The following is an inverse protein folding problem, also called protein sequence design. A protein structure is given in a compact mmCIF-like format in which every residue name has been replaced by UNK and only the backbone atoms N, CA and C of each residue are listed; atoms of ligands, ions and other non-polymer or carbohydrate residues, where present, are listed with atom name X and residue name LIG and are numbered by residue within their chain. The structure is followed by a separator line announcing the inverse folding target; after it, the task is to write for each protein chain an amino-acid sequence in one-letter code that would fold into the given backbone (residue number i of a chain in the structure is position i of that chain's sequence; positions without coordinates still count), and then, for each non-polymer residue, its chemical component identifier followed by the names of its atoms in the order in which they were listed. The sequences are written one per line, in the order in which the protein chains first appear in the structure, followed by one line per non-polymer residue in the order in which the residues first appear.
data_IF_518059352988
#
_entry.id   IF_518059352988
#
_cell.length_a   1.000
_cell.length_b   1.000
_cell.length_c   1.000
_cell.angle_alpha   90.00
_cell.angle_beta   90.00
_cell.angle_gamma   90.00
#
_symmetry.space_group_name_H-M   'P 1'
#
loop_
_entity.id
_entity.type
_entity.pdbx_description
1 polymer ?
#
# COMPACT_ATOMS: atom_id res chain seq x y z
N UNK A 1 6.52 11.35 -26.98
CA UNK A 1 6.94 11.93 -25.47
C UNK A 1 5.54 10.87 -24.84
N UNK A 2 5.64 9.63 -23.94
CA UNK A 2 5.13 9.09 -22.92
C UNK A 2 5.75 7.98 -22.12
N UNK A 3 7.04 8.48 -21.47
CA UNK A 3 7.63 7.73 -20.36
C UNK A 3 6.58 8.14 -19.11
N UNK A 4 5.75 7.07 -18.50
CA UNK A 4 4.62 7.78 -17.41
C UNK A 4 4.12 6.44 -16.95
N UNK A 5 4.17 4.92 -17.20
CA UNK A 5 3.57 3.78 -16.96
C UNK A 5 4.06 2.42 -16.55
N UNK A 6 5.61 2.46 -16.61
CA UNK A 6 6.28 1.49 -16.29
C UNK A 6 7.47 0.78 -15.08
N UNK A 7 6.86 2.05 -14.26
CA UNK A 7 7.59 1.89 -12.39
C UNK A 7 6.49 0.95 -11.77
N UNK A 8 7.29 -0.37 -11.52
CA UNK A 8 6.40 -1.16 -10.55
C UNK A 8 5.99 -0.96 -9.25
N UNK A 9 4.71 -1.02 -8.98
CA UNK A 9 4.05 -0.60 -7.84
C UNK A 9 4.74 -1.12 -6.58
N UNK A 10 5.96 -2.11 -6.76
CA UNK A 10 6.27 -2.58 -5.53
C UNK A 10 7.36 -1.35 -5.04
N UNK A 11 7.90 -0.68 -6.14
CA UNK A 11 9.05 0.46 -5.87
C UNK A 11 8.70 1.44 -5.01
N UNK A 12 7.21 1.67 -5.41
CA UNK A 12 6.71 2.84 -4.63
C UNK A 12 6.23 2.37 -3.29
N UNK A 13 6.59 1.08 -3.16
CA UNK A 13 6.00 0.69 -1.33
C UNK A 13 7.29 0.24 -0.55
N UNK A 14 8.73 -0.35 -1.33
CA UNK A 14 10.23 -0.34 -0.74
C UNK A 14 10.59 0.68 0.53
N UNK A 15 10.18 2.11 0.21
CA UNK A 15 10.65 2.71 1.18
C UNK A 15 9.59 3.18 2.63
N UNK A 16 8.09 2.83 2.41
CA UNK A 16 7.48 2.57 3.56
C UNK A 16 7.03 1.55 4.25
N UNK A 17 7.08 0.46 3.49
CA UNK A 17 6.58 -0.62 3.90
C UNK A 17 8.22 -1.58 4.24
N UNK A 18 9.38 -1.33 4.02
CA UNK A 18 10.28 -2.27 4.33
C UNK A 18 11.38 -1.22 5.28
N UNK A 19 11.56 -0.12 4.13
CA UNK A 19 12.55 0.49 4.82
C UNK A 19 12.63 1.62 6.23
N UNK A 20 11.49 2.06 6.12
CA UNK A 20 11.49 3.06 7.29
C UNK A 20 10.64 2.06 8.75
N UNK A 21 10.22 0.96 8.54
CA UNK A 21 10.27 0.11 10.11
C UNK A 21 11.38 -0.09 10.45
N UNK A 22 12.79 -0.72 9.36
CA UNK A 22 13.98 -0.84 10.09
C UNK A 22 14.43 0.24 10.44
N UNK A 23 14.54 1.38 9.65
CA UNK A 23 14.79 2.67 10.49
C UNK A 23 14.07 3.24 11.95
N UNK A 24 12.87 3.06 11.73
CA UNK A 24 11.99 2.79 13.37
C UNK A 24 12.40 1.81 14.15
N UNK A 25 13.43 0.64 13.98
CA UNK A 25 14.32 -0.19 14.99
C UNK A 25 15.17 0.27 14.96
N UNK A 26 15.88 1.04 14.28
CA UNK A 26 17.33 1.55 14.72
C UNK A 26 17.06 2.73 15.30
N UNK A 27 16.21 3.85 15.71
CA UNK A 27 15.77 5.28 16.56
C UNK A 27 15.85 4.34 17.69
N UNK A 28 15.70 3.26 18.23
CA UNK A 28 15.49 2.85 19.43
C UNK A 28 17.17 3.07 19.76
N UNK A 29 17.74 2.71 18.67
CA UNK A 29 19.78 2.63 18.98
C UNK A 29 20.41 3.81 18.85
N UNK A 30 20.05 4.42 17.98
CA UNK A 30 20.61 6.27 17.68
C UNK A 30 19.77 6.87 17.06
N UNK A 31 19.13 7.65 17.51
CA UNK A 31 17.83 8.78 16.99
C UNK A 31 18.33 9.23 15.60
N UNK A 32 19.75 9.98 15.68
CA UNK A 32 20.66 11.10 15.15
C UNK A 32 20.72 10.46 13.81
N UNK A 33 21.38 8.66 13.59
CA UNK A 33 21.72 8.24 12.60
C UNK A 33 20.28 7.77 11.88
N UNK A 34 19.44 7.29 12.63
CA UNK A 34 18.00 7.36 12.11
C UNK A 34 17.46 8.30 11.55
N UNK A 35 17.60 9.24 12.51
CA UNK A 35 16.95 10.51 11.11
C UNK A 35 17.58 10.73 9.90
N UNK A 36 19.16 10.70 10.22
CA UNK A 36 19.54 11.12 9.11
C UNK A 36 19.46 10.42 7.79
N UNK A 37 19.47 9.27 7.91
CA UNK A 37 19.21 8.08 6.94
C UNK A 37 17.88 8.28 6.12
N UNK A 38 16.77 8.20 7.04
CA UNK A 38 15.30 8.89 6.70
C UNK A 38 15.07 9.71 5.54
N UNK A 39 15.89 10.66 6.50
CA UNK A 39 15.91 12.01 5.60
C UNK A 39 16.37 12.33 4.17
N UNK A 40 17.97 11.78 4.48
CA UNK A 40 18.48 11.04 2.93
C UNK A 40 18.03 10.10 2.12
N UNK A 41 17.01 8.84 2.32
CA UNK A 41 16.74 8.42 1.88
C UNK A 41 15.29 8.39 1.00
N UNK A 42 14.46 10.03 2.13
CA UNK A 42 13.33 9.65 1.63
C UNK A 42 13.13 11.06 0.13
N UNK A 43 14.31 11.60 0.73
CA UNK A 43 14.69 13.15 -0.72
C UNK A 43 15.38 12.68 -1.56
N UNK A 44 16.03 11.26 -1.83
CA UNK A 44 16.62 10.41 -2.97
C UNK A 44 15.62 9.93 -3.28
N UNK A 45 14.55 9.36 -2.35
CA UNK A 45 13.32 8.45 -3.28
C UNK A 45 12.45 9.63 -3.87
N UNK A 46 12.36 11.01 -3.63
CA UNK A 46 11.71 12.04 -4.31
C UNK A 46 12.19 12.82 -5.31
N UNK A 47 13.67 12.77 -5.25
CA UNK A 47 14.13 13.30 -6.36
C UNK A 47 14.33 12.07 -7.90
N UNK A 48 14.40 10.60 -7.41
CA UNK A 48 15.13 9.81 -8.25
C UNK A 48 13.54 8.74 -7.81
N UNK A 49 12.66 8.40 -8.06
CA UNK A 49 11.73 7.75 -8.24
C UNK A 49 12.38 6.00 -8.14
N UNK A 50 12.01 5.04 -7.07
CA UNK A 50 12.50 3.90 -7.39
C UNK A 50 13.89 3.57 -7.00
N UNK A 51 14.77 4.60 -6.56
CA UNK A 51 16.14 4.68 -5.71
C UNK A 51 16.05 3.68 -4.89
N UNK A 52 15.04 3.71 -4.07
CA UNK A 52 15.49 2.97 -2.65
C UNK A 52 14.98 1.44 -3.13
N UNK A 53 14.13 1.24 -4.12
CA UNK A 53 14.05 -0.38 -4.33
C UNK A 53 15.55 -0.55 -5.14
N UNK A 54 15.44 -0.11 -5.87
CA UNK A 54 17.66 -0.32 -6.23
C UNK A 54 18.47 -0.06 -5.63
N UNK A 55 18.24 0.02 -4.47
CA UNK A 55 19.45 0.00 -3.36
C UNK A 55 18.97 -1.59 -2.72
N UNK A 56 17.98 -1.35 -2.35
CA UNK A 56 17.77 -2.86 -1.75
C UNK A 56 17.91 -4.07 -2.45
N UNK A 57 17.39 -4.34 -4.34
CA UNK A 57 17.76 -5.24 -4.70
C UNK A 57 19.38 -5.20 -5.07
N UNK A 58 20.37 -4.09 -5.05
CA UNK A 58 21.93 -4.19 -5.01
C UNK A 58 21.69 -5.10 -3.86
N UNK A 59 21.60 -4.34 -2.66
CA UNK A 59 21.89 -5.39 -1.07
C UNK A 59 21.65 -6.49 -1.03
N UNK A 60 20.30 -6.98 -1.86
CA UNK A 60 20.25 -8.54 -1.78
C UNK A 60 20.93 -9.17 -3.54
N UNK A 61 21.16 -8.90 -3.92
CA UNK A 61 22.27 -9.03 -5.06
C UNK A 61 23.97 -9.23 -4.28
N UNK A 62 24.37 -8.46 -3.49
CA UNK A 62 25.69 -8.73 -3.01
C UNK A 62 25.45 -9.09 -1.93
N UNK A 63 24.39 -9.73 -1.31
CA UNK A 63 24.25 -10.53 -0.37
C UNK A 63 24.19 -12.54 -0.67
N UNK A 64 24.13 -12.14 -2.05
CA UNK A 64 23.86 -14.03 -2.75
C UNK A 64 22.26 -14.54 -2.63
N UNK A 65 21.81 -13.07 -2.07
CA UNK A 65 20.47 -13.99 -1.13
C UNK A 65 19.24 -13.88 -2.94
N UNK A 66 19.15 -15.60 -3.11
CA UNK A 66 18.26 -15.94 -4.57
C UNK A 66 17.15 -16.16 -4.07
N UNK A 67 16.46 -16.11 -5.02
CA UNK A 67 14.55 -16.33 -5.61
C UNK A 67 13.53 -15.63 -4.76
N UNK A 68 14.39 -14.24 -4.13
CA UNK A 68 13.50 -12.92 -3.95
C UNK A 68 12.23 -12.79 -4.31
N UNK A 69 10.95 -12.93 -4.46
CA UNK A 69 9.74 -12.34 -4.69
C UNK A 69 9.71 -11.27 -4.43
N UNK A 70 9.86 -10.01 -4.36
CA UNK A 70 9.88 -8.27 -3.77
C UNK A 70 8.18 -8.59 -3.69
N UNK A 71 7.78 -8.47 -4.60
CA UNK A 71 5.80 -8.64 -4.69
C UNK A 71 5.22 -8.98 -3.34
N UNK A 72 5.85 -10.37 -3.61
CA UNK A 72 5.61 -10.95 -2.10
C UNK A 72 5.83 -10.92 -0.82
N UNK A 73 7.03 -10.50 -0.93
CA UNK A 73 7.65 -10.08 0.42
C UNK A 73 7.33 -8.69 0.88
N UNK A 74 6.90 -7.85 0.28
CA UNK A 74 6.51 -6.56 0.46
C UNK A 74 4.83 -6.75 0.54
N UNK A 75 4.19 -7.74 -0.02
CA UNK A 75 2.90 -8.00 0.87
C UNK A 75 2.68 -8.38 2.12
N UNK A 76 3.67 -9.48 2.13
CA UNK A 76 3.51 -10.05 3.14
C UNK A 76 4.07 -8.92 4.56
N UNK A 77 5.24 -8.08 4.64
CA UNK A 77 5.12 -7.25 5.22
C UNK A 77 4.38 -6.24 5.51
N UNK A 78 3.57 -6.32 4.41
CA UNK A 78 2.31 -4.53 4.99
C UNK A 78 1.17 -5.29 5.85
N UNK A 79 1.63 -6.70 6.40
CA UNK A 79 0.63 -7.35 6.94
C UNK A 79 0.81 -7.10 8.60
N UNK A 80 2.52 -6.87 8.92
CA UNK A 80 3.21 -6.85 9.81
C UNK A 80 3.72 -4.89 10.51
N UNK A 81 3.25 -4.34 9.30
CA UNK A 81 3.68 -2.90 9.53
C UNK A 81 2.73 -1.96 10.75
N UNK A 82 3.26 -1.49 11.31
CA UNK A 82 2.24 -0.55 12.36
C UNK A 82 1.99 0.23 12.40
N UNK A 83 0.75 1.13 12.89
CA UNK A 83 0.34 2.33 13.02
C UNK A 83 1.73 3.26 12.77
N UNK A 84 2.47 3.06 13.57
CA UNK A 84 3.67 4.13 13.60
C UNK A 84 4.76 4.13 12.65
N UNK A 85 4.15 3.13 11.94
CA UNK A 85 5.36 3.12 10.84
C UNK A 85 4.80 3.88 9.59
N UNK A 86 3.50 3.84 9.51
CA UNK A 86 2.55 3.91 8.52
C UNK A 86 1.86 5.27 8.61
N UNK A 87 2.42 6.30 10.20
CA UNK A 87 2.19 7.31 10.50
C UNK A 87 1.83 8.97 9.35
N UNK A 88 2.25 8.56 8.05
CA UNK A 88 1.78 9.61 6.67
C UNK A 88 0.92 9.26 6.38
N UNK A 89 -0.31 8.35 6.37
CA UNK A 89 -1.48 7.51 5.86
C UNK A 89 -2.18 7.74 7.12
N UNK A 90 -1.85 7.80 8.22
CA UNK A 90 -2.77 7.73 9.26
C UNK A 90 -3.40 9.76 9.90
N UNK A 91 -4.72 9.30 9.53
CA UNK A 91 -5.54 10.80 10.00
C UNK A 91 -5.87 10.88 11.27
N UNK A 92 -5.15 12.62 11.61
CA UNK A 92 -5.00 12.64 12.85
C UNK A 92 -6.20 13.02 13.75
N UNK A 93 -7.63 13.50 12.39
CA UNK A 93 -8.77 14.02 13.13
C UNK A 93 -9.81 12.80 14.04
N UNK A 94 -10.26 13.26 15.09
CA UNK A 94 -10.86 12.69 15.72
C UNK A 94 -12.69 12.25 15.86
N UNK A 95 -12.62 12.85 15.00
CA UNK A 95 -14.04 12.58 14.52
C UNK A 95 -14.68 10.91 13.65
N UNK A 96 -15.77 10.58 14.26
CA UNK A 96 -15.81 8.87 13.89
C UNK A 96 -15.24 8.49 12.68
N UNK A 97 -15.95 9.42 11.69
CA UNK A 97 -15.72 9.36 10.21
C UNK A 97 -14.20 9.08 10.05
N UNK A 98 -13.04 9.78 10.65
CA UNK A 98 -12.18 9.55 9.87
C UNK A 98 -11.56 8.07 10.78
N UNK A 99 -11.98 8.43 11.58
CA UNK A 99 -11.51 6.88 12.56
C UNK A 99 -11.62 5.38 12.02
N UNK A 100 -12.58 5.80 11.40
CA UNK A 100 -13.57 4.64 10.39
C UNK A 100 -13.10 4.50 9.34
N UNK A 101 -12.71 5.56 9.08
CA UNK A 101 -11.36 5.35 7.61
C UNK A 101 -10.52 4.51 7.77
N UNK A 102 -9.34 5.02 8.90
CA UNK A 102 -7.72 4.82 9.21
C UNK A 102 -8.03 2.87 9.16
N UNK A 103 -9.21 2.67 9.91
CA UNK A 103 -9.95 1.23 10.40
C UNK A 103 -10.18 0.15 9.02
N UNK A 104 -10.84 0.77 8.49
CA UNK A 104 -10.83 0.24 7.30
C UNK A 104 -10.24 0.05 6.21
N UNK A 105 -9.41 1.13 6.18
CA UNK A 105 -7.82 1.04 4.85
C UNK A 105 -6.74 -0.05 5.76
N UNK A 106 -6.55 0.01 6.79
CA UNK A 106 -5.26 -0.89 7.71
C UNK A 106 -6.49 -2.24 7.67
N UNK A 107 -7.73 -2.41 7.39
CA UNK A 107 -8.08 -4.19 8.01
C UNK A 107 -8.12 -4.47 5.98
N UNK A 108 -8.60 -3.73 5.25
CA UNK A 108 -7.94 -4.21 3.82
C UNK A 108 -6.58 -4.38 3.12
N UNK A 109 -5.75 -3.33 4.09
CA UNK A 109 -4.18 -3.91 4.36
C UNK A 109 -4.18 -5.05 4.46
N UNK A 110 -4.14 -5.50 5.61
CA UNK A 110 -3.88 -6.50 6.39
C UNK A 110 -4.77 -7.80 5.79
N UNK A 111 -6.13 -7.71 5.60
CA UNK A 111 -6.36 -9.04 4.72
C UNK A 111 -5.94 -9.37 3.02
N UNK A 112 -5.67 -7.86 2.72
CA UNK A 112 -4.36 -8.32 1.40
C UNK A 112 -3.05 -8.69 1.51
N UNK A 113 -2.52 -8.49 2.87
CA UNK A 113 -1.10 -9.37 2.85
C UNK A 113 -0.78 -10.97 3.18
N UNK A 114 -2.29 -11.54 3.81
CA UNK A 114 -2.45 -12.85 4.01
C UNK A 114 -2.60 -14.20 2.35
N UNK A 115 -2.65 -13.03 1.59
CA UNK A 115 -2.65 -13.85 -0.33
C UNK A 115 -1.69 -14.25 -0.28
N UNK A 116 0.12 -14.58 -0.20
CA UNK A 116 0.64 -15.04 -0.24
C UNK A 116 0.86 -16.43 0.47
N UNK A 117 0.32 -16.36 1.63
CA UNK A 117 0.23 -17.65 2.44
C UNK A 117 -1.12 -18.15 2.34
N UNK A 118 -2.08 -17.61 1.84
CA UNK A 118 -3.61 -17.92 1.58
C UNK A 118 -3.72 -19.00 0.43
N UNK A 119 -3.03 -18.17 -0.85
CA UNK A 119 -3.10 -18.57 -2.64
C UNK A 119 -2.95 -19.76 -2.93
N UNK A 120 -2.20 -20.61 -2.33
CA UNK A 120 -2.18 -21.85 -2.76
C UNK A 120 -3.72 -23.09 -2.00
N UNK A 121 -3.88 -22.53 -1.00
CA UNK A 121 -5.14 -23.35 -0.47
C UNK A 121 -6.14 -22.76 -0.86
N UNK A 122 -7.04 -23.49 -2.39
CA UNK A 122 -8.22 -22.64 -2.83
C UNK A 122 -8.97 -22.95 -1.74
N UNK A 123 -9.63 -23.17 -0.88
CA UNK A 123 -10.67 -23.30 -0.34
C UNK A 123 -10.37 -21.81 0.98
N UNK A 124 -9.37 -21.41 1.38
CA UNK A 124 -8.99 -20.94 2.16
C UNK A 124 -8.75 -19.18 1.27
N UNK A 125 -8.10 -19.66 0.25
CA UNK A 125 -8.16 -18.44 -0.19
C UNK A 125 -9.74 -17.66 -1.16
N UNK A 126 -10.59 -18.69 -1.69
CA UNK A 126 -12.02 -18.02 -1.40
C UNK A 126 -13.07 -17.20 -0.87
N UNK A 127 -12.86 -17.38 0.65
CA UNK A 127 -12.55 -17.05 2.00
C UNK A 127 -12.23 -15.46 2.15
N UNK A 128 -10.86 -15.40 1.67
CA UNK A 128 -10.15 -14.50 1.70
C UNK A 128 -10.89 -13.61 0.42
N UNK A 129 -10.61 -13.80 -0.74
CA UNK A 129 -11.60 -12.86 -1.98
C UNK A 129 -12.58 -12.80 -1.51
N UNK A 130 -13.56 -12.94 -0.76
CA UNK A 130 -14.86 -12.60 -0.21
C UNK A 130 -14.51 -11.83 1.05
N UNK A 131 -13.57 -11.64 2.00
CA UNK A 131 -13.11 -11.17 2.94
C UNK A 131 -12.73 -9.49 2.41
N UNK A 132 -12.05 -9.74 1.40
CA UNK A 132 -11.48 -8.32 0.55
C UNK A 132 -12.57 -7.62 -0.48
N UNK A 133 -13.38 -8.75 -0.84
CA UNK A 133 -14.58 -7.74 -1.33
C UNK A 133 -15.33 -7.07 -0.20
N UNK A 134 -15.83 -7.87 1.02
CA UNK A 134 -16.16 -7.06 1.63
C UNK A 134 -15.82 -5.63 2.25
N UNK A 135 -14.15 -5.76 2.17
CA UNK A 135 -13.45 -5.13 2.90
C UNK A 135 -13.12 -3.45 2.21
N UNK A 136 -13.44 -3.81 0.47
CA UNK A 136 -13.17 -2.76 -0.43
C UNK A 136 -14.75 -1.90 -0.12
N UNK A 137 -15.74 -2.68 -0.32
CA UNK A 137 -16.79 -2.23 0.06
C UNK A 137 -17.42 -0.93 0.89
N UNK A 138 -16.59 -1.83 2.21
CA UNK A 138 -16.69 -0.96 3.72
C UNK A 138 -15.56 0.37 3.72
N UNK A 139 -14.41 0.37 2.76
CA UNK A 139 -13.56 1.17 2.50
C UNK A 139 -13.96 2.65 1.95
N UNK A 140 -15.02 1.49 0.75
CA UNK A 140 -15.81 2.74 -0.13
C UNK A 140 -16.90 3.58 -0.03
N UNK A 141 -17.72 3.25 1.14
CA UNK A 141 -18.61 3.60 2.23
C UNK A 141 -17.85 4.33 2.95
N UNK A 142 -16.63 4.35 4.19
CA UNK A 142 -16.27 5.16 4.52
C UNK A 142 -15.87 6.32 3.94
N UNK A 143 -15.19 6.14 2.73
CA UNK A 143 -14.55 7.09 2.04
C UNK A 143 -15.41 8.23 1.15
N UNK A 144 -16.62 7.59 1.01
CA UNK A 144 -17.97 8.50 0.98
C UNK A 144 -18.34 9.27 1.90
N UNK A 145 -18.53 8.67 3.29
CA UNK A 145 -18.66 9.48 5.01
C UNK A 145 -17.59 10.80 5.06
N UNK A 146 -16.81 10.63 5.11
CA UNK A 146 -15.40 11.55 4.97
C UNK A 146 -15.54 12.54 3.91
N UNK A 147 -15.90 12.46 2.72
CA UNK A 147 -15.73 13.46 1.91
C UNK A 147 -17.24 14.56 2.03
N UNK A 148 -17.86 14.55 2.92
CA UNK A 148 -19.01 15.58 3.64
C UNK A 148 -18.35 16.25 4.15
N UNK A 149 -16.88 15.75 5.03
CA UNK A 149 -16.05 16.89 5.58
C UNK A 149 -14.95 17.86 5.05
N UNK A 150 -14.62 17.30 3.55
CA UNK A 150 -14.01 17.99 3.19
C UNK A 150 -14.24 19.33 2.51
N UNK A 151 -13.44 20.81 2.76
CA UNK A 151 -13.81 22.09 2.15
C UNK A 151 -13.83 22.32 0.91
N UNK A 152 -14.54 22.76 0.37
CA UNK A 152 -14.55 23.44 -1.17
C UNK A 152 -14.60 21.82 -2.06
N UNK A 153 -15.35 22.56 -3.28
CA UNK A 153 -15.42 21.54 -4.75
C UNK A 153 -14.18 20.34 -5.40
N UNK A 154 -12.98 21.29 -5.08
CA UNK A 154 -12.19 20.60 -5.56
C UNK A 154 -11.34 19.87 -4.59
N UNK A 155 -11.09 19.79 -3.44
CA UNK A 155 -11.07 18.75 -2.70
C UNK A 155 -11.94 17.21 -3.06
N UNK A 156 -13.06 17.79 -2.89
CA UNK A 156 -14.11 17.04 -3.24
C UNK A 156 -14.09 15.93 -4.74
N UNK A 157 -13.58 16.81 -5.32
CA UNK A 157 -12.91 15.81 -6.36
C UNK A 157 -11.91 15.48 -6.78
N UNK A 158 -10.68 15.39 -5.79
CA UNK A 158 -9.68 15.15 -5.40
C UNK A 158 -10.04 13.34 -5.04
N UNK A 159 -10.86 13.80 -4.21
CA UNK A 159 -10.92 12.33 -3.30
C UNK A 159 -11.59 11.74 -4.32
N UNK A 160 -13.15 12.14 -4.71
CA UNK A 160 -13.53 11.01 -5.88
C UNK A 160 -13.19 10.86 -7.31
N UNK A 161 -11.82 11.45 -7.67
CA UNK A 161 -11.07 11.09 -8.40
C UNK A 161 -10.05 9.66 -8.51
N UNK A 162 -9.61 9.98 -6.49
CA UNK A 162 -8.77 8.94 -6.58
C UNK A 162 -9.88 7.28 -6.25
N UNK A 163 -11.41 8.01 -5.71
CA UNK A 163 -12.14 6.76 -5.32
C UNK A 163 -12.18 5.63 -6.52
N UNK A 164 -12.64 6.82 -7.70
CA UNK A 164 -12.20 6.25 -9.73
C UNK A 164 -10.91 5.34 -9.79
N UNK A 165 -10.53 5.71 -9.22
CA UNK A 165 -8.83 5.18 -9.54
C UNK A 165 -8.86 3.52 -8.74
N UNK A 166 -9.14 3.75 -7.81
CA UNK A 166 -9.55 2.66 -6.61
C UNK A 166 -10.09 1.51 -7.24
N UNK A 167 -11.30 2.19 -7.77
CA UNK A 167 -12.62 1.56 -8.47
C UNK A 167 -12.05 0.53 -9.41
N UNK A 168 -10.88 1.23 -10.33
CA UNK A 168 -10.57 0.86 -11.60
C UNK A 168 -9.48 -0.52 -11.13
N UNK A 169 -8.55 -0.35 -10.16
CA UNK A 169 -7.34 -1.45 -9.89
C UNK A 169 -8.51 -2.24 -9.27
N UNK A 170 -9.37 -2.09 -8.07
CA UNK A 170 -10.67 -3.30 -8.03
C UNK A 170 -10.67 -4.36 -9.18
N UNK A 171 -11.54 -3.32 -10.45
CA UNK A 171 -11.92 -4.39 -11.30
C UNK A 171 -10.22 -5.19 -11.92
N UNK A 172 -9.88 -4.49 -11.79
CA UNK A 172 -8.36 -5.34 -12.29
C UNK A 172 -7.97 -6.62 -11.56
N UNK A 173 -7.68 -6.37 -10.23
CA UNK A 173 -7.39 -7.63 -9.32
C UNK A 173 -8.92 -8.47 -9.66
N UNK A 174 -10.04 -8.13 -9.62
CA UNK A 174 -10.97 -9.56 -10.10
C UNK A 174 -10.58 -10.20 -10.96
N UNK A 175 -10.39 -9.46 -12.18
CA UNK A 175 -9.49 -9.82 -13.39
C UNK A 175 -8.42 -10.77 -13.69
N UNK A 176 -7.68 -10.47 -12.95
CA UNK A 176 -6.11 -11.21 -12.53
C UNK A 176 -6.45 -12.04 -11.46
N UNK A 177 -7.31 -12.37 -10.56
CA UNK A 177 -7.89 -13.58 -10.31
C UNK A 177 -8.60 -14.86 -10.92
N UNK A 178 -9.52 -13.80 -11.95
CA UNK A 178 -9.68 -14.94 -13.14
C UNK A 178 -9.01 -15.61 -13.85
N UNK A 179 -7.92 -15.10 -14.23
CA UNK A 179 -6.68 -15.45 -14.79
C UNK A 179 -5.99 -16.77 -14.21
N UNK A 180 -5.92 -16.04 -12.66
CA UNK A 180 -4.77 -16.93 -12.04
C UNK A 180 -5.66 -18.34 -11.61
N UNK A 181 -6.85 -18.69 -11.88
CA UNK A 181 -7.69 -19.56 -11.60
C UNK A 181 -7.49 -20.60 -12.63
N UNK A 182 -7.37 -19.87 -13.73
CA UNK A 182 -7.05 -20.42 -15.14
C UNK A 182 -5.51 -21.20 -15.61
N UNK A 183 -4.85 -20.17 -15.26
CA UNK A 183 -3.24 -20.41 -15.31
C UNK A 183 -2.27 -20.62 -14.32
N UNK A 184 -2.51 -20.41 -12.84
CA UNK A 184 -2.06 -20.55 -11.71
C UNK A 184 -0.88 -19.52 -11.47
N UNK A 185 -0.54 -18.63 -12.42
CA UNK A 185 0.09 -17.34 -11.85
C UNK A 185 0.01 -16.33 -10.38
N UNK A 186 0.76 -16.64 -9.59
CA UNK A 186 0.60 -15.87 -8.31
C UNK A 186 0.51 -14.71 -8.70
N UNK A 187 2.14 -14.60 -9.45
CA UNK A 187 2.85 -13.05 -8.87
C UNK A 187 2.14 -11.55 -9.72
N UNK A 188 1.59 -12.39 -10.41
CA UNK A 188 0.09 -10.68 -11.18
C UNK A 188 -0.67 -10.56 -9.90
N UNK A 189 -1.14 -11.78 -8.72
CA UNK A 189 -1.90 -11.32 -8.07
C UNK A 189 -1.19 -10.62 -6.96
N UNK A 190 0.21 -10.74 -6.72
CA UNK A 190 0.36 -10.14 -5.87
C UNK A 190 0.35 -8.43 -6.15
N UNK A 191 1.18 -8.81 -7.32
CA UNK A 191 1.30 -7.14 -8.35
C UNK A 191 -0.43 -6.38 -8.15
N UNK A 192 -1.20 -7.25 -8.39
CA UNK A 192 -2.51 -6.44 -8.21
C UNK A 192 -3.06 -5.73 -6.64
N UNK A 193 -2.51 -7.02 -6.01
CA UNK A 193 -2.85 -6.62 -4.19
C UNK A 193 -1.94 -5.58 -4.14
N UNK A 194 -0.77 -5.63 -4.66
CA UNK A 194 0.15 -4.36 -4.38
C UNK A 194 -0.75 -3.05 -4.36
N UNK A 195 -1.20 -2.80 -5.92
CA UNK A 195 -1.62 -1.84 -6.73
C UNK A 195 -3.36 -0.94 -5.88
N UNK A 196 -3.98 -2.11 -4.87
CA UNK A 196 -4.73 -2.13 -4.01
C UNK A 196 -4.11 -1.39 -3.05
N UNK A 197 -3.17 -1.68 -2.57
CA UNK A 197 -2.49 -1.00 -1.17
C UNK A 197 -2.11 0.50 -1.64
N UNK A 198 -1.35 0.64 -2.55
CA UNK A 198 -1.06 1.70 -3.04
C UNK A 198 -2.43 2.79 -3.55
N UNK A 199 -3.21 2.16 -4.20
CA UNK A 199 -4.23 3.10 -4.34
C UNK A 199 -5.23 3.63 -2.72
N UNK A 200 -5.12 2.61 -1.81
CA UNK A 200 -5.45 2.79 -0.39
C UNK A 200 -5.02 4.16 0.48
N UNK A 201 -3.74 4.01 0.21
CA UNK A 201 -2.45 4.57 0.45
C UNK A 201 -2.92 6.06 -0.61
N UNK A 202 -2.58 6.18 -1.48
CA UNK A 202 -3.06 7.67 -2.24
C UNK A 202 -4.39 8.23 -1.63
N UNK A 203 -5.89 7.57 -1.81
CA UNK A 203 -6.32 8.01 -0.78
C UNK A 203 -6.46 8.69 0.55
N UNK A 204 -6.06 7.50 1.44
CA UNK A 204 -5.57 8.06 2.61
C UNK A 204 -4.70 9.52 2.66
N UNK A 205 -3.77 9.58 1.44
CA UNK A 205 -2.41 11.19 1.91
C UNK A 205 -3.59 12.12 1.03
N UNK A 206 -4.33 11.80 -0.02
CA UNK A 206 -5.30 13.04 -0.58
C UNK A 206 -6.51 13.46 0.62
N UNK A 207 -7.26 12.27 1.14
CA UNK A 207 -7.84 12.61 2.49
C UNK A 207 -7.18 14.00 3.13
N UNK A 208 -6.05 13.33 4.26
CA UNK A 208 -5.18 13.89 4.49
C UNK A 208 -5.26 15.82 4.30
N UNK A 209 -4.37 15.26 3.20
CA UNK A 209 -4.13 17.12 2.22
C UNK A 209 -5.53 17.53 2.26
N UNK A 210 -6.14 17.47 2.39
CA UNK A 210 -7.50 18.52 1.92
C UNK A 210 -8.20 18.42 3.55
N UNK A 211 -8.18 17.65 4.61
CA UNK A 211 -8.96 17.68 5.62
C UNK A 211 -7.83 18.64 6.83
N UNK A 212 -6.78 18.42 6.76
CA UNK A 212 -5.50 18.85 8.04
C UNK A 212 -4.53 19.75 7.49
#
# INVERSE_FOLDING_TARGET
MTMGDDTPVVTSLVLPILIRPILSQLERRDVVASQTLRAALTKAEQTHPGLTYELVMGIIKKGDIRDVNMNESILRLQGAATDTDLIEYRLNRTEDAFQELNKKSASLKRILSRIPDEITDRKTFLETIKEIASAIKKLLDAVNEVVGFIPGSQGKQAVEQRKKEFVKYSKKFSTTLKEYFKEGEANAVFVSALYLIHQTNQIMITVKNKCE
#
